data_IF_372816057533
#
_entry.id   IF_372816057533
#
_cell.length_a   1.000
_cell.length_b   1.000
_cell.length_c   1.000
_cell.angle_alpha   90.00
_cell.angle_beta   90.00
_cell.angle_gamma   90.00
#
_symmetry.space_group_name_H-M   'P 1'
#
loop_
_entity.id
_entity.type
_entity.pdbx_description
1 polymer ?
#
# COMPACT_ATOMS: atom_id res chain seq x y z
N UNK A 1 9.32 -11.44 -11.87
CA UNK A 1 8.20 -9.90 -11.03
C UNK A 1 6.84 -10.54 -11.80
N UNK A 2 5.87 -10.24 -11.26
CA UNK A 2 4.40 -10.69 -11.39
C UNK A 2 3.62 -9.97 -12.20
N UNK A 3 3.39 -10.22 -13.10
CA UNK A 3 2.41 -8.83 -13.49
C UNK A 3 0.87 -9.06 -12.82
N UNK A 4 -0.02 -7.63 -12.71
CA UNK A 4 -1.28 -7.58 -11.88
C UNK A 4 -1.73 -6.85 -12.47
N UNK A 5 -2.95 -6.45 -12.17
CA UNK A 5 -3.63 -5.03 -11.83
C UNK A 5 -4.15 -4.64 -10.33
N UNK A 6 -4.57 -3.73 -10.68
CA UNK A 6 -5.05 -2.33 -9.37
C UNK A 6 -6.53 -2.45 -9.35
N UNK A 7 -7.40 -3.03 -8.47
CA UNK A 7 -8.57 -2.71 -8.95
C UNK A 7 -9.60 -1.76 -8.68
N UNK A 8 -8.82 -0.75 -8.24
CA UNK A 8 -9.15 0.75 -8.05
C UNK A 8 -9.75 1.50 -9.70
N UNK A 9 -8.51 0.55 -10.61
CA UNK A 9 -9.26 1.08 -11.86
C UNK A 9 -10.22 0.96 -12.92
N UNK A 10 -10.73 -0.16 -11.67
CA UNK A 10 -12.15 -0.86 -12.55
C UNK A 10 -13.58 -0.51 -10.87
N UNK A 11 -13.12 0.49 -10.59
CA UNK A 11 -14.70 0.76 -9.48
C UNK A 11 -15.69 0.06 -10.00
N UNK A 12 -16.49 0.18 -11.36
CA UNK A 12 -17.58 0.13 -12.00
C UNK A 12 -17.60 -1.24 -12.13
N UNK A 13 -17.10 -2.41 -11.56
CA UNK A 13 -16.98 -3.67 -11.60
C UNK A 13 -16.39 -4.28 -10.60
N UNK A 14 -17.47 -5.52 -10.90
CA UNK A 14 -17.44 -6.41 -9.32
C UNK A 14 -15.81 -6.98 -9.22
N UNK A 15 -16.07 -7.68 -8.35
CA UNK A 15 -14.52 -8.55 -7.87
C UNK A 15 -14.49 -9.71 -8.65
N UNK A 16 -15.93 -10.67 -9.30
CA UNK A 16 -15.66 -11.37 -10.18
C UNK A 16 -15.79 -10.69 -11.39
N UNK A 17 -16.01 -10.66 -12.23
CA UNK A 17 -15.49 -9.52 -13.32
C UNK A 17 -14.32 -9.13 -13.48
N UNK A 18 -13.84 -8.42 -12.37
CA UNK A 18 -12.34 -8.26 -12.49
C UNK A 18 -11.51 -9.35 -12.19
N UNK A 19 -11.39 -10.31 -11.34
CA UNK A 19 -10.79 -11.73 -11.36
C UNK A 19 -10.37 -12.33 -12.73
N UNK A 20 -11.87 -12.41 -13.30
CA UNK A 20 -12.64 -13.09 -14.95
C UNK A 20 -11.36 -12.23 -16.18
N UNK A 21 -11.20 -11.18 -15.94
CA UNK A 21 -10.87 -10.06 -16.80
C UNK A 21 -9.24 -10.28 -16.36
N UNK A 22 -8.61 -10.18 -15.56
CA UNK A 22 -7.04 -10.48 -14.96
C UNK A 22 -6.87 -12.12 -15.39
N UNK A 23 -7.47 -13.13 -15.06
CA UNK A 23 -7.44 -14.39 -15.51
C UNK A 23 -7.04 -14.75 -17.12
N UNK A 24 -8.48 -14.21 -17.80
CA UNK A 24 -8.27 -13.91 -19.81
C UNK A 24 -6.80 -13.62 -19.74
N UNK A 25 -6.27 -12.24 -19.21
CA UNK A 25 -5.14 -11.50 -19.51
C UNK A 25 -3.70 -12.32 -19.42
N UNK A 26 -4.17 -13.43 -18.52
CA UNK A 26 -2.73 -14.23 -18.41
C UNK A 26 -2.15 -12.97 -16.95
N UNK A 27 -2.60 -12.18 -16.26
CA UNK A 27 -2.42 -11.70 -15.16
C UNK A 27 -2.19 -12.68 -14.22
N UNK A 28 -0.78 -12.88 -12.86
CA UNK A 28 -1.26 -13.40 -11.67
C UNK A 28 -1.67 -13.06 -10.33
N UNK A 29 -1.82 -11.64 -10.16
CA UNK A 29 -1.61 -11.12 -9.35
C UNK A 29 -3.03 -9.58 -9.27
N UNK A 30 -3.45 -9.58 -8.22
CA UNK A 30 -4.96 -8.20 -7.70
C UNK A 30 -3.93 -7.49 -6.65
N UNK A 31 -4.42 -6.02 -6.82
CA UNK A 31 -4.57 -4.84 -5.60
C UNK A 31 -5.54 -5.08 -5.41
N UNK A 32 -6.42 -5.22 -4.12
CA UNK A 32 -7.79 -4.88 -3.88
C UNK A 32 -7.53 -3.93 -3.35
N UNK A 33 -8.69 -2.60 -3.52
CA UNK A 33 -8.86 -1.39 -2.96
C UNK A 33 -9.69 -1.64 -1.85
N UNK A 34 -9.95 -1.16 -0.45
CA UNK A 34 -10.36 -1.33 0.79
C UNK A 34 -11.88 -0.27 0.58
N UNK A 35 -11.80 0.31 -0.73
CA UNK A 35 -13.20 1.33 -0.55
C UNK A 35 -14.22 0.65 -0.77
N UNK A 36 -14.22 0.20 -2.82
CA UNK A 36 -15.20 -0.27 -3.20
C UNK A 36 -15.11 -1.83 -3.52
N UNK A 37 -13.91 -2.38 -3.73
CA UNK A 37 -14.16 -4.11 -3.62
C UNK A 37 -13.88 -4.73 -2.36
N UNK A 38 -12.77 -4.39 -1.49
CA UNK A 38 -12.35 -5.04 -0.69
C UNK A 38 -12.91 -4.17 0.71
N UNK A 39 -14.08 -3.94 1.13
CA UNK A 39 -13.83 -3.33 2.29
C UNK A 39 -13.39 -4.31 4.05
N UNK A 40 -12.80 -3.53 4.27
CA UNK A 40 -12.49 -4.24 6.01
C UNK A 40 -13.12 -4.44 6.81
N UNK A 41 -14.35 -3.95 6.67
CA UNK A 41 -15.69 -4.81 7.93
C UNK A 41 -16.45 -5.89 7.35
N UNK A 42 -16.30 -6.04 5.82
CA UNK A 42 -17.18 -7.35 5.35
C UNK A 42 -16.35 -8.51 5.11
N UNK A 43 -15.76 -9.14 6.36
CA UNK A 43 -15.14 -10.18 6.26
C UNK A 43 -15.69 -11.84 5.10
N UNK A 44 -17.03 -11.46 4.76
CA UNK A 44 -17.60 -12.50 4.05
C UNK A 44 -17.49 -12.51 2.23
N UNK A 45 -17.39 -11.13 2.10
CA UNK A 45 -16.92 -10.77 0.92
C UNK A 45 -15.49 -10.80 0.77
N UNK A 46 -14.87 -10.62 1.85
CA UNK A 46 -13.37 -10.68 1.71
C UNK A 46 -12.70 -12.37 1.62
N UNK A 47 -13.93 -13.16 2.11
CA UNK A 47 -13.26 -14.61 1.96
C UNK A 47 -13.87 -14.97 0.62
N UNK A 48 -15.20 -14.30 0.27
CA UNK A 48 -15.66 -14.40 -1.68
C UNK A 48 -14.55 -14.40 -2.35
N UNK A 49 -13.80 -13.11 -1.99
CA UNK A 49 -12.64 -13.05 -3.00
C UNK A 49 -11.71 -13.40 -3.16
N UNK A 50 -11.25 -13.82 -1.84
CA UNK A 50 -10.07 -14.90 -1.76
C UNK A 50 -10.07 -16.41 -2.17
N UNK A 51 -11.22 -16.37 -2.28
CA UNK A 51 -12.20 -18.02 -3.03
C UNK A 51 -11.82 -17.78 -4.38
N UNK A 52 -12.15 -16.91 -5.04
CA UNK A 52 -12.29 -16.60 -6.63
C UNK A 52 -10.81 -16.58 -6.91
N UNK A 53 -10.22 -16.10 -6.05
CA UNK A 53 -8.97 -15.82 -6.94
C UNK A 53 -8.32 -17.20 -7.11
N UNK A 54 -8.49 -17.34 -5.87
CA UNK A 54 -7.68 -18.92 -5.74
C UNK A 54 -8.25 -19.77 -6.82
N UNK A 55 -9.22 -20.36 -7.38
CA UNK A 55 -10.07 -20.48 -8.34
C UNK A 55 -10.02 -20.15 -9.44
N UNK A 56 -9.51 -18.87 -9.71
CA UNK A 56 -8.72 -18.53 -10.51
C UNK A 56 -7.01 -18.40 -11.02
N UNK A 57 -6.77 -18.95 -10.46
CA UNK A 57 -5.04 -19.33 -10.07
C UNK A 57 -4.29 -17.88 -9.64
N UNK A 58 -5.56 -16.79 -9.19
CA UNK A 58 -4.30 -15.26 -8.95
C UNK A 58 -3.99 -15.25 -7.56
N UNK A 59 -3.30 -14.85 -7.08
CA UNK A 59 -3.12 -14.09 -6.04
C UNK A 59 -3.77 -12.35 -6.10
N UNK A 60 -3.35 -12.39 -4.14
CA UNK A 60 -3.90 -10.86 -3.80
C UNK A 60 -2.38 -10.32 -3.35
N UNK A 61 -1.69 -9.36 -4.60
CA UNK A 61 -0.44 -8.57 -4.65
C UNK A 61 -0.21 -8.11 -3.15
N UNK A 62 -1.13 -7.15 -2.84
CA UNK A 62 -1.63 -6.00 -2.07
C UNK A 62 -2.75 -5.88 -1.59
N UNK A 63 -2.65 -4.86 -0.40
CA UNK A 63 -4.35 -4.76 0.25
C UNK A 63 -4.23 -3.42 0.06
N UNK A 64 -5.07 -2.64 -0.67
CA UNK A 64 -4.52 -1.09 -1.21
C UNK A 64 -5.54 -0.32 0.11
N UNK A 65 -5.24 0.13 0.67
CA UNK A 65 -5.93 0.67 2.09
C UNK A 65 -5.72 2.41 2.10
N UNK A 66 -6.82 2.83 2.64
CA UNK A 66 -6.96 4.52 3.06
C UNK A 66 -6.89 4.56 4.61
N UNK A 67 -5.91 3.18 5.35
CA UNK A 67 -5.29 3.76 6.38
C UNK A 67 -4.20 4.91 6.07
N UNK A 68 -4.21 5.91 6.94
CA UNK A 68 -3.56 6.76 6.82
C UNK A 68 -2.26 7.20 8.13
N UNK A 69 -0.93 6.77 8.07
CA UNK A 69 0.07 6.63 9.08
C UNK A 69 0.03 8.41 9.85
N UNK A 70 -0.42 8.19 10.92
CA UNK A 70 -0.38 9.83 11.66
C UNK A 70 -1.64 10.48 11.67
N UNK A 71 -2.66 9.61 11.02
CA UNK A 71 -3.83 10.70 10.63
C UNK A 71 -5.11 9.61 10.94
N UNK A 72 -5.24 8.39 10.79
CA UNK A 72 -6.15 7.43 10.92
C UNK A 72 -6.00 6.92 12.36
N UNK A 73 -6.62 7.09 13.51
CA UNK A 73 -6.12 6.24 14.68
C UNK A 73 -5.54 4.94 14.52
N UNK A 74 -4.24 4.78 15.10
CA UNK A 74 -3.62 3.41 14.92
C UNK A 74 -4.83 2.54 15.58
N UNK A 75 -5.76 2.85 16.17
CA UNK A 75 -6.54 1.28 16.64
C UNK A 75 -7.37 0.78 16.30
N UNK A 76 -7.30 1.76 14.57
CA UNK A 76 -8.14 0.94 13.10
C UNK A 76 -7.29 -0.24 12.65
N UNK A 77 -5.67 -0.12 12.77
CA UNK A 77 -5.18 -0.73 11.80
C UNK A 77 -5.31 -2.22 11.64
N UNK A 78 -5.69 -3.01 12.64
CA UNK A 78 -5.77 -4.11 12.80
C UNK A 78 -6.68 -4.61 12.39
N UNK A 79 -8.12 -4.25 11.97
CA UNK A 79 -8.82 -4.31 11.04
C UNK A 79 -8.60 -4.65 9.57
N UNK A 80 -7.42 -3.69 8.90
CA UNK A 80 -7.14 -3.50 7.78
C UNK A 80 -5.81 -4.74 7.55
N UNK A 81 -5.08 -5.42 8.73
CA UNK A 81 -4.33 -6.24 8.77
C UNK A 81 -5.01 -7.48 8.54
N UNK A 82 -6.24 -7.73 9.33
CA UNK A 82 -7.07 -8.82 9.91
C UNK A 82 -7.97 -9.27 7.95
N UNK A 83 -8.32 -7.90 7.47
CA UNK A 83 -8.38 -8.20 6.24
C UNK A 83 -7.68 -8.52 4.84
N UNK A 84 -6.16 -7.94 4.83
CA UNK A 84 -5.23 -8.08 4.39
C UNK A 84 -4.87 -9.96 4.71
N UNK A 85 -4.61 -10.64 5.78
CA UNK A 85 -5.01 -11.98 6.11
C UNK A 85 -6.03 -12.70 5.37
N UNK A 86 -7.37 -12.17 5.53
CA UNK A 86 -8.23 -12.89 4.74
C UNK A 86 -7.96 -13.22 3.21
N UNK A 87 -7.69 -11.65 2.47
CA UNK A 87 -7.31 -11.67 1.17
C UNK A 87 -5.97 -12.40 0.86
N UNK A 88 -5.50 -13.58 2.30
CA UNK A 88 -4.14 -13.77 1.60
C UNK A 88 -2.70 -13.16 1.44
N UNK A 89 -2.72 -11.72 1.55
CA UNK A 89 -1.96 -10.70 1.71
C UNK A 89 -0.96 -10.63 2.39
N UNK A 90 0.64 -10.22 2.76
CA UNK A 90 0.93 -9.66 3.64
C UNK A 90 1.80 -8.45 3.14
N UNK A 91 1.39 -7.93 2.74
CA UNK A 91 1.13 -6.51 1.94
C UNK A 91 0.02 -5.13 1.81
N UNK A 92 0.05 -4.32 2.47
CA UNK A 92 -1.25 -3.29 2.92
C UNK A 92 0.08 -2.36 1.97
N UNK A 93 -1.11 -1.67 1.34
CA UNK A 93 -0.93 0.01 0.89
C UNK A 93 -1.20 0.84 1.81
N UNK A 94 -0.47 1.71 1.86
CA UNK A 94 -1.20 2.76 3.32
C UNK A 94 -0.73 3.96 2.69
N UNK A 95 -1.01 4.80 3.35
CA UNK A 95 -0.91 6.50 3.09
C UNK A 95 -0.16 7.52 4.59
N UNK A 96 0.64 8.37 4.13
CA UNK A 96 1.21 8.61 5.22
C UNK A 96 1.31 10.44 5.64
N UNK A 97 0.93 10.51 6.39
CA UNK A 97 0.57 12.04 6.77
C UNK A 97 -0.53 12.70 5.64
N UNK A 98 -1.06 13.96 5.97
CA UNK A 98 -1.93 14.89 5.06
C UNK A 98 -1.77 15.79 4.39
N UNK A 99 -0.46 16.22 4.36
CA UNK A 99 0.06 16.91 3.34
C UNK A 99 1.17 16.93 2.78
N UNK A 100 2.09 17.31 1.83
CA UNK A 100 3.38 17.27 1.30
C UNK A 100 4.40 17.25 2.61
N UNK A 101 5.33 16.65 2.25
CA UNK A 101 6.86 16.67 3.51
C UNK A 101 7.36 18.14 3.88
N UNK A 102 7.65 18.93 2.93
CA UNK A 102 7.92 20.19 2.73
C UNK A 102 7.37 21.20 3.96
N UNK A 103 5.77 20.62 4.25
CA UNK A 103 5.03 21.88 4.55
C UNK A 103 5.19 21.12 6.24
N UNK A 104 5.81 20.11 6.75
CA UNK A 104 5.98 19.60 7.82
C UNK A 104 7.32 19.87 8.78
N UNK A 105 6.55 20.87 9.57
CA UNK A 105 7.71 21.58 10.27
C UNK A 105 8.54 20.58 11.49
N UNK A 106 9.54 20.56 12.29
CA UNK A 106 10.35 19.66 12.70
C UNK A 106 9.56 18.78 13.57
N UNK A 107 8.68 19.34 14.43
CA UNK A 107 8.09 18.81 15.60
C UNK A 107 6.94 18.02 14.70
N UNK A 108 6.53 18.58 13.56
CA UNK A 108 5.22 17.28 13.04
C UNK A 108 5.94 16.17 12.29
N UNK A 109 7.29 16.42 11.65
CA UNK A 109 8.15 15.07 11.34
C UNK A 109 8.17 14.06 12.08
N UNK A 110 8.67 14.60 13.49
CA UNK A 110 8.98 13.55 14.28
C UNK A 110 8.28 13.09 14.96
N UNK A 111 6.90 13.50 14.88
CA UNK A 111 5.44 13.07 15.37
C UNK A 111 4.86 12.13 14.14
N UNK A 112 5.27 12.62 12.99
CA UNK A 112 4.72 11.51 11.76
C UNK A 112 6.27 9.82 11.56
N UNK A 113 7.15 10.50 12.46
CA UNK A 113 8.38 9.37 12.06
C UNK A 113 7.60 8.61 13.56
N UNK A 114 7.31 9.02 14.70
CA UNK A 114 7.14 8.01 15.81
C UNK A 114 5.24 6.88 15.61
N UNK A 115 4.32 7.45 14.46
CA UNK A 115 3.30 7.14 14.20
C UNK A 115 3.71 6.12 13.14
N UNK A 116 5.09 6.48 12.10
CA UNK A 116 5.23 5.24 11.56
C UNK A 116 5.67 3.91 12.14
N UNK A 117 6.53 4.23 13.18
CA UNK A 117 7.45 3.08 13.69
C UNK A 117 6.09 2.65 14.54
N UNK A 118 5.39 3.35 15.30
CA UNK A 118 4.15 2.45 15.65
C UNK A 118 3.47 1.23 14.94
N UNK A 119 3.30 2.07 13.93
CA UNK A 119 2.40 1.35 13.07
C UNK A 119 3.22 0.05 12.44
N UNK A 120 4.49 0.42 11.95
CA UNK A 120 5.32 -0.48 11.55
C UNK A 120 5.74 -1.99 12.55
N UNK A 121 5.50 -1.76 14.00
CA UNK A 121 5.63 -2.23 14.89
C UNK A 121 4.52 -3.25 14.76
N UNK A 122 3.48 -2.52 14.91
CA UNK A 122 2.01 -3.18 15.11
C UNK A 122 1.87 -4.10 13.58
N UNK A 123 2.40 -4.01 12.61
CA UNK A 123 2.20 -4.58 11.13
C UNK A 123 3.14 -5.86 11.85
N UNK A 124 4.56 -5.68 11.91
CA UNK A 124 5.61 -6.54 12.40
C UNK A 124 5.21 -7.88 13.14
N UNK A 125 4.14 -7.09 14.42
CA UNK A 125 3.95 -8.22 15.10
C UNK A 125 2.58 -8.92 14.36
N UNK A 126 1.86 -8.52 13.57
CA UNK A 126 1.13 -9.71 12.82
C UNK A 126 2.01 -10.13 11.21
N UNK A 127 3.07 -10.00 11.35
CA UNK A 127 3.72 -10.53 10.42
C UNK A 127 3.46 -10.14 8.67
N UNK A 128 3.48 -8.92 9.08
CA UNK A 128 2.94 -8.05 7.75
C UNK A 128 3.50 -6.64 7.70
N UNK A 129 4.03 -6.39 6.25
CA UNK A 129 4.57 -4.99 5.58
C UNK A 129 3.45 -3.98 5.49
N UNK A 130 3.74 -2.81 5.95
CA UNK A 130 3.25 -1.76 5.67
C UNK A 130 3.69 -0.90 4.42
N UNK A 131 3.36 -0.60 3.19
CA UNK A 131 3.99 -0.32 1.71
C UNK A 131 3.49 1.48 1.71
N UNK A 132 4.07 2.55 2.38
CA UNK A 132 3.89 3.97 2.37
C UNK A 132 3.68 4.39 0.62
N UNK A 133 2.34 4.97 -0.09
CA UNK A 133 2.17 5.33 -1.30
C UNK A 133 3.50 6.51 -1.92
N UNK A 134 3.88 6.57 -2.58
CA UNK A 134 4.58 7.51 -3.19
C UNK A 134 4.09 8.73 -3.74
N UNK A 135 3.31 9.73 -3.53
CA UNK A 135 2.18 10.79 -3.76
C UNK A 135 2.26 12.28 -2.97
N UNK A 136 1.56 12.80 -4.37
CA UNK A 136 2.41 14.36 -3.83
C UNK A 136 1.29 15.36 -2.86
N UNK A 137 0.68 14.75 -2.21
CA UNK A 137 -0.21 14.67 -1.08
C UNK A 137 -0.04 13.92 -0.03
N UNK A 138 1.10 13.52 0.24
CA UNK A 138 1.55 13.03 1.56
C UNK A 138 2.65 13.87 2.01
N UNK A 139 3.28 12.71 3.33
CA UNK A 139 4.75 12.58 3.79
C UNK A 139 5.74 12.21 2.76
N UNK A 140 5.25 11.50 2.09
CA UNK A 140 5.81 10.56 1.11
C UNK A 140 5.83 10.84 -0.45
N UNK A 141 6.31 11.93 -0.77
CA UNK A 141 5.91 13.17 -2.14
C UNK A 141 7.08 13.35 -2.31
N UNK A 142 8.02 12.95 -2.21
CA UNK A 142 9.94 13.24 -2.36
C UNK A 142 11.00 12.24 -1.86
N UNK A 143 11.04 11.68 -2.45
CA UNK A 143 12.25 10.64 -2.59
C UNK A 143 13.26 10.82 -1.46
N UNK A 144 13.70 11.35 -1.07
CA UNK A 144 14.46 11.80 0.13
C UNK A 144 13.68 12.09 1.04
N UNK A 145 12.45 12.21 1.47
CA UNK A 145 11.74 12.48 2.50
C UNK A 145 11.27 11.10 2.83
N UNK A 146 10.85 10.03 1.70
CA UNK A 146 10.69 8.80 1.90
C UNK A 146 11.71 7.81 2.22
N UNK A 147 13.00 7.79 1.70
CA UNK A 147 14.08 7.46 2.32
C UNK A 147 14.59 8.16 4.12
N UNK A 148 14.38 9.32 4.13
CA UNK A 148 14.36 10.07 5.67
C UNK A 148 13.44 9.23 6.72
N UNK A 149 12.28 9.01 6.47
CA UNK A 149 11.36 8.40 7.13
C UNK A 149 11.47 6.76 7.36
N UNK A 150 11.78 6.48 6.38
CA UNK A 150 12.59 5.00 6.59
C UNK A 150 13.65 4.32 7.36
N UNK A 151 14.51 5.32 6.92
CA UNK A 151 15.84 5.38 7.54
C UNK A 151 15.71 5.45 9.34
N UNK A 152 14.62 6.47 9.44
CA UNK A 152 14.63 6.74 10.66
C UNK A 152 13.46 5.72 11.27
N UNK A 153 12.56 4.95 10.87
CA UNK A 153 11.56 3.82 11.48
C UNK A 153 12.74 2.83 11.40
N UNK A 154 13.90 2.57 10.35
CA UNK A 154 14.47 0.90 10.44
C UNK A 154 13.54 -0.02 10.90
N UNK A 155 12.72 -0.41 10.26
CA UNK A 155 11.83 -1.46 10.37
C UNK A 155 11.16 -2.19 9.02
N UNK A 156 12.01 -3.38 8.82
CA UNK A 156 11.80 -4.62 7.55
C UNK A 156 9.91 -4.32 7.15
N UNK A 157 9.07 -4.21 8.46
CA UNK A 157 8.05 -3.80 8.10
C UNK A 157 7.30 -2.63 7.91
N UNK A 158 8.35 -1.40 7.09
CA UNK A 158 7.85 -0.50 6.83
C UNK A 158 8.59 -0.47 5.24
N UNK A 159 8.18 -0.54 3.96
CA UNK A 159 8.63 0.27 3.02
C UNK A 159 7.97 0.71 2.22
N UNK A 160 7.70 0.72 0.65
CA UNK A 160 7.04 2.09 0.02
C UNK A 160 6.47 1.49 -1.18
N UNK A 161 6.03 2.22 -1.74
CA UNK A 161 5.14 1.72 -3.23
C UNK A 161 6.43 3.03 -4.21
N UNK A 162 6.60 2.36 -5.67
CA UNK A 162 7.25 3.42 -6.19
C UNK A 162 6.21 3.19 -7.52
N UNK A 163 5.79 4.61 -8.20
CA UNK A 163 5.24 4.81 -9.47
C UNK A 163 5.79 6.16 -9.97
N UNK A 164 6.28 5.83 -11.39
CA UNK A 164 7.09 7.01 -12.24
C UNK A 164 5.67 8.36 -12.38
N UNK A 165 6.50 9.55 -11.99
CA UNK A 165 5.36 11.02 -11.96
C UNK A 165 5.16 11.18 -13.22
N UNK A 166 3.70 11.37 -13.76
CA UNK A 166 3.50 12.17 -15.18
C UNK A 166 3.85 12.89 -14.98
N UNK A 167 4.46 14.10 -14.10
CA UNK A 167 4.83 15.53 -14.48
C UNK A 167 6.24 15.31 -14.25
N UNK A 168 6.69 14.69 -13.74
CA UNK A 168 8.67 14.26 -13.71
C UNK A 168 9.29 14.14 -15.59
N UNK A 169 10.28 14.69 -15.35
CA UNK A 169 10.68 14.17 -16.70
C UNK A 169 11.60 12.22 -16.63
N UNK A 170 11.79 11.41 -17.57
CA UNK A 170 12.43 10.58 -17.15
C UNK A 170 13.30 10.49 -16.58
N UNK A 171 14.70 11.64 -16.37
CA UNK A 171 15.76 11.22 -15.59
C UNK A 171 15.16 11.64 -13.67
N UNK A 172 14.51 12.41 -13.91
CA UNK A 172 13.99 12.53 -12.21
C UNK A 172 13.21 11.64 -12.07
N UNK A 173 12.49 10.75 -12.75
CA UNK A 173 11.99 9.61 -12.15
C UNK A 173 13.29 8.41 -12.10
N UNK A 174 13.61 8.46 -13.22
CA UNK A 174 15.29 7.27 -12.45
C UNK A 174 15.88 7.64 -11.80
N UNK A 175 15.77 8.84 -11.19
CA UNK A 175 16.63 8.95 -10.22
C UNK A 175 16.05 9.08 -8.72
N UNK A 176 14.68 9.18 -8.57
CA UNK A 176 13.69 8.70 -7.48
C UNK A 176 13.89 7.07 -7.26
N UNK A 177 13.77 6.73 -8.59
CA UNK A 177 13.51 5.24 -8.48
C UNK A 177 14.80 4.64 -8.06
N UNK A 178 16.15 4.97 -8.35
CA UNK A 178 17.21 4.74 -7.61
C UNK A 178 17.46 4.96 -6.63
N UNK A 179 16.78 5.84 -5.77
CA UNK A 179 16.89 6.24 -4.37
C UNK A 179 16.21 5.12 -3.55
N UNK A 180 15.15 5.01 -4.29
CA UNK A 180 14.10 4.02 -3.62
C UNK A 180 13.83 2.37 -3.70
N UNK A 181 15.03 2.08 -4.70
CA UNK A 181 14.99 0.62 -4.91
C UNK A 181 15.01 -0.11 -3.82
N UNK A 182 16.16 0.15 -2.74
CA UNK A 182 16.30 -0.74 -1.57
C UNK A 182 15.16 -1.15 -1.00
N UNK A 183 14.08 -0.04 -0.54
CA UNK A 183 12.77 -0.07 -0.32
C UNK A 183 11.25 -0.35 -0.57
N UNK A 184 11.81 -0.44 -1.89
CA UNK A 184 10.44 -0.68 -2.79
C UNK A 184 10.11 -2.27 -2.70
N UNK A 185 8.61 -2.10 -2.68
CA UNK A 185 8.06 -3.53 -2.26
C UNK A 185 7.53 -4.06 -3.67
N UNK A 186 6.01 -3.06 -4.34
CA UNK A 186 5.89 -3.34 -5.57
C UNK A 186 5.85 -2.12 -6.10
N UNK A 187 5.94 -1.57 -7.34
CA UNK A 187 5.67 -0.97 -8.93
C UNK A 187 4.55 -0.70 -9.17
#
# INVERSE_FOLDING_TARGET
>A
MKAGLVSVSFRSNTPFEIIGAAARSGLSAIEWGSDVHAPCGNSEKLKEIALLQKNAGLECSSYGTYFRIGVTPIGELPLYLTAAEILGTGVLRVWCGDKPSSEYGYDERMKIFEAARCAAETAKAAGMTLCTEFHHHTFTDEALAVKELLEAVDLPSLKTYWQPNQYRTAEENLLTAQILAPFTENV
#
